data_IF_365606512445
#
_entry.id   IF_365606512445
#
_cell.length_a   1.000
_cell.length_b   1.000
_cell.length_c   1.000
_cell.angle_alpha   90.00
_cell.angle_beta   90.00
_cell.angle_gamma   90.00
#
_symmetry.space_group_name_H-M   'P 1'
#
loop_
_entity.id
_entity.type
_entity.pdbx_description
1 polymer ?
#
# COMPACT_ATOMS: atom_id res chain seq x y z
N UNK A 1 27.61 -10.31 -7.80
CA UNK A 1 26.58 -10.77 -6.61
C UNK A 1 26.06 -11.71 -7.68
N UNK A 2 25.41 -12.95 -7.86
CA UNK A 2 24.75 -13.75 -7.94
C UNK A 2 23.45 -13.52 -7.87
N UNK A 3 22.21 -13.45 -8.46
CA UNK A 3 20.74 -13.40 -8.40
C UNK A 3 20.09 -14.79 -8.42
N UNK A 4 19.87 -15.17 -7.34
CA UNK A 4 19.11 -16.71 -7.34
C UNK A 4 17.91 -16.94 -8.03
N UNK A 5 17.04 -15.44 -7.94
CA UNK A 5 15.64 -15.33 -8.64
C UNK A 5 15.53 -13.90 -8.55
N UNK A 6 14.37 -13.39 -9.37
CA UNK A 6 13.78 -11.99 -9.16
C UNK A 6 12.58 -12.31 -9.80
N UNK A 7 11.59 -12.07 -8.91
CA UNK A 7 9.79 -12.21 -8.95
C UNK A 7 9.17 -10.56 -8.63
N UNK A 8 7.83 -10.54 -9.18
CA UNK A 8 7.32 -9.45 -8.43
C UNK A 8 7.30 -9.58 -6.95
N UNK A 9 6.91 -8.19 -6.78
CA UNK A 9 6.99 -8.00 -5.02
C UNK A 9 5.63 -9.11 -4.84
N UNK A 10 5.13 -9.02 -5.19
CA UNK A 10 3.55 -9.57 -4.76
C UNK A 10 4.07 -11.48 -4.67
N UNK A 11 5.09 -11.94 -5.58
CA UNK A 11 5.65 -13.10 -5.36
C UNK A 11 6.53 -13.37 -3.94
N UNK A 12 7.26 -12.77 -4.05
CA UNK A 12 8.06 -12.32 -2.77
C UNK A 12 8.31 -13.72 -1.80
N UNK A 13 6.80 -13.48 -1.17
CA UNK A 13 7.04 -14.37 0.19
C UNK A 13 6.78 -15.48 -0.29
N UNK A 14 6.06 -15.91 -1.21
CA UNK A 14 5.73 -17.10 -1.72
C UNK A 14 7.06 -18.12 -1.96
N UNK A 15 7.27 -17.49 -2.70
CA UNK A 15 8.46 -17.79 -3.68
C UNK A 15 10.16 -17.89 -2.36
N UNK A 16 10.27 -17.02 -1.63
CA UNK A 16 10.65 -17.43 -0.29
C UNK A 16 10.44 -18.34 0.61
N UNK A 17 9.06 -18.50 0.85
CA UNK A 17 8.82 -19.92 1.53
C UNK A 17 9.28 -20.95 0.56
N UNK A 18 9.41 -21.24 -0.47
CA UNK A 18 9.70 -22.66 -1.44
C UNK A 18 11.25 -22.61 -1.33
N UNK A 19 11.86 -21.46 -1.27
CA UNK A 19 13.51 -21.47 -1.36
C UNK A 19 13.89 -21.88 0.14
N UNK A 20 13.35 -21.69 1.58
CA UNK A 20 13.30 -22.04 2.92
C UNK A 20 13.23 -23.55 2.57
N UNK A 21 12.25 -23.79 2.29
CA UNK A 21 11.54 -25.47 1.96
C UNK A 21 12.43 -26.01 1.86
N UNK A 22 13.46 -25.87 0.54
CA UNK A 22 14.30 -26.62 -0.08
C UNK A 22 15.39 -26.32 0.84
N UNK A 23 16.05 -25.84 1.65
CA UNK A 23 17.17 -25.68 2.35
C UNK A 23 18.44 -24.37 1.77
N UNK A 24 17.74 -24.11 0.51
CA UNK A 24 18.76 -22.85 0.03
C UNK A 24 18.59 -21.97 0.08
N UNK A 25 19.06 -21.31 1.66
CA UNK A 25 18.76 -19.95 1.59
C UNK A 25 19.83 -18.66 1.23
N UNK A 26 19.10 -17.72 0.47
CA UNK A 26 20.42 -17.02 -0.19
C UNK A 26 21.17 -16.28 1.14
N UNK A 27 22.42 -15.80 0.94
CA UNK A 27 23.30 -14.87 1.22
C UNK A 27 23.02 -13.20 2.11
N UNK A 28 21.87 -12.71 0.95
CA UNK A 28 21.19 -11.65 0.96
C UNK A 28 19.73 -11.70 0.46
N UNK A 29 18.55 -11.43 1.05
CA UNK A 29 17.42 -11.30 1.00
C UNK A 29 16.91 -10.32 1.61
N UNK A 30 16.00 -9.56 0.94
CA UNK A 30 14.38 -8.61 1.27
C UNK A 30 13.58 -9.17 2.18
N UNK A 31 13.33 -9.28 2.97
CA UNK A 31 12.43 -9.60 4.42
C UNK A 31 11.30 -8.61 4.67
N UNK A 32 10.39 -8.80 4.02
CA UNK A 32 8.88 -8.47 5.04
C UNK A 32 9.08 -8.69 6.65
N UNK A 33 8.43 -7.84 7.57
CA UNK A 33 8.46 -8.02 8.77
C UNK A 33 8.11 -9.56 9.53
N UNK A 34 7.22 -9.72 8.86
CA UNK A 34 6.63 -10.90 9.10
C UNK A 34 7.79 -11.91 8.95
N UNK A 35 8.67 -12.55 7.98
CA UNK A 35 9.66 -13.25 8.08
C UNK A 35 10.75 -12.85 8.76
N UNK A 36 11.10 -11.73 8.66
CA UNK A 36 12.51 -10.79 9.47
C UNK A 36 12.34 -11.00 10.97
N UNK A 37 11.40 -11.69 11.40
CA UNK A 37 11.17 -11.90 13.36
C UNK A 37 10.74 -13.14 13.25
N UNK A 38 10.58 -13.83 12.14
CA UNK A 38 10.69 -15.46 11.90
C UNK A 38 12.09 -16.12 11.66
N UNK A 39 12.58 -15.45 11.05
CA UNK A 39 14.34 -15.85 10.33
C UNK A 39 15.04 -15.37 11.73
N UNK A 40 14.59 -14.41 12.03
CA UNK A 40 15.57 -13.49 14.08
C UNK A 40 15.37 -14.75 14.69
N UNK A 41 14.37 -15.01 15.04
CA UNK A 41 13.64 -16.20 16.07
C UNK A 41 14.70 -17.86 15.88
N UNK A 42 14.89 -17.66 14.57
CA UNK A 42 15.11 -19.13 14.39
C UNK A 42 16.78 -19.12 13.82
N UNK A 43 17.41 -17.89 14.13
CA UNK A 43 18.71 -18.18 13.97
C UNK A 43 19.47 -17.88 12.32
N UNK A 44 18.51 -17.49 11.62
CA UNK A 44 18.49 -17.69 10.03
C UNK A 44 19.41 -16.59 9.65
N UNK A 45 19.23 -15.14 10.46
CA UNK A 45 19.82 -14.21 10.35
C UNK A 45 21.26 -13.68 11.43
N UNK A 46 21.94 -13.23 10.53
CA UNK A 46 23.66 -13.00 11.57
C UNK A 46 23.12 -12.00 12.10
N UNK A 47 23.90 -11.39 13.23
CA UNK A 47 24.61 -10.18 13.72
C UNK A 47 25.62 -9.05 12.85
N UNK A 48 24.83 -7.58 12.37
CA UNK A 48 25.46 -7.24 11.61
C UNK A 48 25.56 -5.81 12.26
N UNK A 49 26.14 -6.20 13.43
CA UNK A 49 26.44 -4.79 14.51
C UNK A 49 27.70 -4.14 13.73
N UNK A 50 28.72 -4.91 13.71
CA UNK A 50 29.84 -4.89 13.34
C UNK A 50 30.26 -4.28 12.18
N UNK A 51 29.74 -5.42 11.35
CA UNK A 51 29.36 -4.85 9.90
C UNK A 51 28.72 -3.85 9.13
N UNK A 52 27.59 -3.06 9.97
CA UNK A 52 27.04 -1.85 9.81
C UNK A 52 27.86 -0.72 10.55
N UNK A 53 28.83 -0.75 11.85
CA UNK A 53 29.20 -0.12 12.25
C UNK A 53 30.90 0.35 11.23
N UNK A 54 31.52 -0.58 10.65
CA UNK A 54 32.72 -0.99 10.02
C UNK A 54 33.06 -0.23 9.06
N UNK A 55 31.97 -1.03 7.87
CA UNK A 55 31.46 -0.76 6.57
C UNK A 55 30.35 0.23 5.89
N UNK A 56 29.51 0.37 7.08
CA UNK A 56 28.14 1.27 6.17
C UNK A 56 28.99 2.39 6.02
N UNK A 57 28.23 3.05 5.09
CA UNK A 57 28.81 3.87 4.32
C UNK A 57 28.25 5.63 5.12
N UNK A 58 28.90 6.19 5.14
CA UNK A 58 28.54 7.63 5.36
C UNK A 58 26.96 8.14 5.42
N UNK A 59 26.57 7.89 4.02
CA UNK A 59 25.00 8.64 3.33
C UNK A 59 24.39 7.13 3.59
N UNK A 60 24.25 6.31 3.80
CA UNK A 60 23.78 5.26 4.46
C UNK A 60 23.23 5.90 5.58
N UNK A 61 24.52 5.89 6.56
CA UNK A 61 24.71 6.21 8.51
C UNK A 61 23.66 7.70 8.51
N UNK A 62 23.49 8.10 7.29
CA UNK A 62 23.06 9.58 7.54
C UNK A 62 21.49 9.45 7.00
N UNK A 63 21.12 8.42 5.95
CA UNK A 63 19.52 8.63 5.36
C UNK A 63 19.25 7.71 6.73
N UNK A 64 19.48 6.44 7.21
CA UNK A 64 19.09 5.84 8.41
C UNK A 64 19.08 6.92 9.76
N UNK A 65 19.65 7.59 9.90
CA UNK A 65 19.73 8.55 10.93
C UNK A 65 18.66 9.50 10.82
N UNK A 66 18.12 9.82 9.82
CA UNK A 66 17.00 11.01 9.44
C UNK A 66 15.79 10.40 9.32
N UNK A 67 15.62 9.31 9.58
CA UNK A 67 14.57 8.88 9.81
C UNK A 67 14.31 8.20 11.31
N UNK A 68 14.58 8.62 11.96
CA UNK A 68 15.13 8.49 13.72
C UNK A 68 15.45 7.53 14.19
N UNK A 69 14.66 7.03 14.98
CA UNK A 69 15.36 5.63 16.00
C UNK A 69 14.77 4.03 15.88
N UNK A 70 13.49 4.32 15.18
CA UNK A 70 12.15 3.17 15.45
C UNK A 70 13.02 1.82 14.08
N UNK A 71 13.28 2.81 12.73
CA UNK A 71 13.85 1.96 11.66
C UNK A 71 14.76 0.79 12.50
N UNK A 72 15.93 1.49 13.10
CA UNK A 72 17.19 0.52 13.67
C UNK A 72 16.68 -0.50 14.98
N UNK A 73 15.61 0.07 16.10
CA UNK A 73 15.11 -0.69 16.69
C UNK A 73 14.02 -1.96 16.12
N UNK A 74 13.44 -1.47 15.30
CA UNK A 74 12.44 -2.99 15.20
C UNK A 74 13.59 -4.05 13.95
N UNK A 75 14.84 -3.14 13.92
CA UNK A 75 15.82 -4.64 13.12
C UNK A 75 16.66 -4.80 13.95
N UNK A 76 16.68 -4.89 15.24
CA UNK A 76 17.43 -4.99 16.48
C UNK A 76 16.83 -5.68 17.59
N UNK A 77 17.63 -6.43 18.31
CA UNK A 77 16.78 -7.30 19.18
C UNK A 77 18.39 -7.60 20.18
N UNK A 78 18.52 -7.32 21.26
CA UNK A 78 19.37 -7.44 22.56
C UNK A 78 20.57 -6.68 22.15
N UNK A 79 20.46 -5.42 21.85
CA UNK A 79 21.61 -4.55 21.03
C UNK A 79 22.31 -5.27 20.09
N UNK A 80 22.02 -5.82 19.08
CA UNK A 80 22.19 -6.73 18.00
C UNK A 80 21.62 -6.19 17.00
N UNK A 81 22.16 -5.34 15.86
CA UNK A 81 21.76 -5.25 14.37
C UNK A 81 21.44 -6.66 13.45
N UNK A 82 20.27 -7.12 13.17
CA UNK A 82 20.04 -8.05 12.26
C UNK A 82 19.87 -7.93 10.68
N UNK A 83 19.48 -6.78 10.46
CA UNK A 83 18.92 -6.13 9.15
C UNK A 83 19.01 -4.97 9.08
N UNK A 84 19.32 -4.14 7.95
CA UNK A 84 19.49 -2.98 7.36
C UNK A 84 17.81 -2.52 7.01
N UNK A 85 17.61 -1.69 7.83
CA UNK A 85 15.96 -1.07 7.31
C UNK A 85 16.29 -0.55 5.80
N UNK A 86 15.46 -1.37 5.03
CA UNK A 86 14.96 -0.46 3.67
C UNK A 86 14.14 1.18 4.31
N UNK A 87 15.19 2.10 4.32
CA UNK A 87 14.58 3.92 4.03
C UNK A 87 13.55 4.07 3.64
N UNK A 88 12.58 4.52 3.73
CA UNK A 88 11.45 5.17 2.66
C UNK A 88 11.28 6.89 3.04
N UNK A 89 11.18 7.70 1.94
CA UNK A 89 10.63 8.33 2.71
C UNK A 89 9.41 8.80 2.86
N UNK A 90 9.45 9.33 4.36
CA UNK A 90 8.14 9.59 4.81
C UNK A 90 6.84 9.97 3.68
N UNK A 91 7.67 10.68 2.80
CA UNK A 91 5.89 11.49 2.12
C UNK A 91 6.35 10.46 0.70
N UNK A 92 6.71 9.44 0.72
CA UNK A 92 6.25 7.85 -0.04
C UNK A 92 5.15 7.20 0.04
N UNK A 93 4.88 7.20 1.74
CA UNK A 93 3.58 6.78 1.91
C UNK A 93 2.71 7.47 2.05
N UNK A 94 2.49 8.88 1.36
CA UNK A 94 1.12 9.58 1.62
C UNK A 94 0.29 9.43 0.57
N UNK A 95 -0.74 8.65 0.35
CA UNK A 95 -1.77 8.37 -0.13
C UNK A 95 -2.62 9.47 -1.08
N UNK A 96 -2.91 9.57 -2.30
CA UNK A 96 -3.46 10.63 -2.86
C UNK A 96 -4.56 10.02 -3.71
N UNK A 97 -5.64 11.08 -3.99
CA UNK A 97 -6.54 10.56 -5.04
C UNK A 97 -5.93 11.60 -5.87
N UNK A 98 -6.02 10.52 -7.41
CA UNK A 98 -5.83 10.91 -8.47
C UNK A 98 -7.38 11.09 -9.59
N UNK A 99 -7.66 11.92 -9.88
CA UNK A 99 -8.84 12.25 -10.86
C UNK A 99 -8.86 12.60 -12.20
N UNK A 100 -10.02 12.65 -13.02
CA UNK A 100 -9.89 12.93 -14.77
C UNK A 100 -9.97 14.00 -14.52
N UNK A 101 -9.54 15.15 -14.28
CA UNK A 101 -9.72 16.97 -14.40
C UNK A 101 -10.47 17.14 -15.51
N UNK A 102 -10.05 16.76 -16.47
CA UNK A 102 -10.86 16.56 -17.82
C UNK A 102 -12.28 16.55 -17.63
N UNK A 103 -13.07 15.23 -17.03
CA UNK A 103 -13.86 14.62 -16.66
C UNK A 103 -14.64 15.63 -15.74
N UNK A 104 -14.07 16.36 -14.79
CA UNK A 104 -14.70 17.23 -13.75
C UNK A 104 -15.25 18.11 -15.08
N UNK A 105 -14.30 18.96 -15.54
CA UNK A 105 -14.61 19.87 -16.30
C UNK A 105 -15.84 19.51 -17.33
N UNK A 106 -15.49 18.56 -18.05
CA UNK A 106 -16.85 18.14 -18.83
C UNK A 106 -18.08 18.27 -18.21
N UNK A 107 -18.15 17.95 -17.24
CA UNK A 107 -19.39 17.61 -16.11
C UNK A 107 -19.92 18.37 -15.29
N UNK A 108 -18.95 19.76 -15.63
CA UNK A 108 -19.00 21.19 -14.75
C UNK A 108 -19.00 20.77 -13.50
N UNK A 109 -17.87 19.96 -12.79
CA UNK A 109 -18.29 19.76 -11.44
C UNK A 109 -17.03 20.73 -10.59
N UNK A 110 -17.01 21.16 -9.86
CA UNK A 110 -15.80 22.00 -8.55
C UNK A 110 -15.00 20.25 -8.16
N UNK A 111 -13.59 20.95 -7.76
CA UNK A 111 -13.29 20.44 -7.16
C UNK A 111 -13.37 20.07 -6.16
N UNK A 112 -13.27 18.80 -5.47
CA UNK A 112 -14.31 18.24 -4.34
C UNK A 112 -13.44 18.48 -2.93
N UNK A 113 -14.39 19.39 -1.90
CA UNK A 113 -13.83 19.73 -0.52
C UNK A 113 -14.08 18.87 0.40
N UNK A 114 -14.88 17.83 0.30
CA UNK A 114 -15.26 16.53 1.32
C UNK A 114 -15.35 15.61 0.60
N UNK A 115 -15.78 14.54 1.50
CA UNK A 115 -16.27 12.89 1.47
C UNK A 115 -17.22 13.37 0.38
N UNK A 116 -18.17 13.29 1.01
CA UNK A 116 -19.90 13.44 -0.10
C UNK A 116 -19.42 13.75 -1.03
N UNK A 117 -18.75 14.89 -1.29
CA UNK A 117 -18.50 15.55 -2.88
C UNK A 117 -17.61 14.39 -3.61
N UNK A 118 -16.33 14.18 -3.31
CA UNK A 118 -16.11 13.16 -3.78
C UNK A 118 -16.73 11.86 -3.95
N UNK A 119 -17.38 11.25 -3.22
CA UNK A 119 -18.56 10.61 -3.60
C UNK A 119 -19.40 10.07 -4.65
N UNK A 120 -19.61 11.68 -4.84
CA UNK A 120 -20.92 12.13 -6.03
C UNK A 120 -20.20 12.73 -7.36
N UNK A 121 -18.86 12.88 -7.45
CA UNK A 121 -17.69 12.87 -8.19
C UNK A 121 -17.70 11.48 -8.86
N UNK A 122 -17.51 10.44 -8.05
CA UNK A 122 -16.87 9.21 -8.54
C UNK A 122 -18.52 8.92 -9.29
N UNK A 123 -19.41 8.71 -8.75
CA UNK A 123 -21.03 8.47 -9.08
C UNK A 123 -20.95 9.02 -10.40
N UNK A 124 -20.97 10.22 -10.44
CA UNK A 124 -20.69 10.63 -11.97
C UNK A 124 -19.81 10.37 -12.74
N UNK A 125 -18.52 10.17 -12.67
CA UNK A 125 -18.02 9.82 -13.53
C UNK A 125 -18.04 8.18 -13.51
N UNK A 126 -19.08 7.74 -13.05
CA UNK A 126 -18.90 5.83 -13.56
C UNK A 126 -20.17 5.75 -14.62
N UNK A 127 -21.17 7.23 -14.33
CA UNK A 127 -22.51 7.24 -15.18
C UNK A 127 -21.67 7.97 -16.92
N UNK A 128 -20.84 9.18 -16.43
CA UNK A 128 -20.57 9.63 -17.60
C UNK A 128 -19.55 8.77 -18.77
N UNK A 129 -18.32 7.56 -18.00
CA UNK A 129 -17.54 7.10 -18.69
C UNK A 129 -17.76 6.47 -20.09
N UNK A 130 -19.47 5.70 -19.61
CA UNK A 130 -19.66 4.86 -20.90
C UNK A 130 -19.92 6.13 -22.03
N UNK A 131 -20.16 7.18 -21.92
CA UNK A 131 -20.90 8.57 -22.69
C UNK A 131 -19.33 9.07 -24.05
N UNK A 132 -18.09 8.45 -23.58
CA UNK A 132 -16.85 8.86 -23.97
C UNK A 132 -15.59 7.74 -23.96
N UNK A 133 -15.95 6.32 -23.22
CA UNK A 133 -15.39 5.35 -23.52
C UNK A 133 -16.12 3.91 -25.11
N UNK A 134 -16.97 4.67 -26.05
CA UNK A 134 -17.83 3.76 -26.32
C UNK A 134 -18.65 2.81 -26.16
N UNK A 135 -19.23 3.45 -24.82
CA UNK A 135 -20.65 2.27 -23.84
C UNK A 135 -20.07 1.47 -22.91
N UNK A 136 -19.02 1.20 -22.98
CA UNK A 136 -18.30 0.30 -22.53
C UNK A 136 -18.29 1.09 -20.69
N UNK A 137 -18.52 -0.01 -19.96
CA UNK A 137 -18.72 -0.07 -18.16
C UNK A 137 -17.77 1.22 -18.03
N UNK A 138 -17.45 2.23 -17.04
CA UNK A 138 -16.73 2.40 -16.65
C UNK A 138 -16.63 2.66 -14.93
N UNK A 139 -16.03 2.37 -14.19
CA UNK A 139 -15.60 2.85 -12.45
C UNK A 139 -15.43 3.72 -12.43
N UNK A 140 -16.00 4.68 -11.28
CA UNK A 140 -15.62 6.04 -11.13
C UNK A 140 -14.64 5.83 -9.84
N UNK A 141 -14.72 4.61 -9.06
CA UNK A 141 -13.16 4.19 -8.39
C UNK A 141 -12.87 3.10 -8.91
N UNK A 142 -11.56 2.58 -8.57
CA UNK A 142 -10.66 1.52 -8.40
C UNK A 142 -9.78 1.46 -7.47
N UNK A 143 -10.05 0.14 -7.43
CA UNK A 143 -9.14 -0.63 -6.80
C UNK A 143 -8.34 -2.16 -6.87
N UNK A 144 -7.64 -2.74 -6.15
CA UNK A 144 -7.11 -3.98 -6.66
C UNK A 144 -7.87 -5.13 -4.94
N UNK A 145 -7.79 -6.04 -5.14
CA UNK A 145 -8.08 -7.01 -4.34
C UNK A 145 -7.42 -7.01 -2.99
N UNK A 146 -6.11 -6.71 -3.15
CA UNK A 146 -5.59 -5.83 -1.64
C UNK A 146 -6.29 -4.51 -0.95
N UNK A 147 -7.10 -4.61 -0.74
CA UNK A 147 -8.38 -3.32 -0.16
C UNK A 147 -7.28 -2.42 0.67
N UNK A 148 -6.97 -2.84 1.56
CA UNK A 148 -6.15 -1.95 2.39
C UNK A 148 -4.78 -1.55 2.41
N UNK A 149 -4.02 -3.34 1.45
CA UNK A 149 -2.34 -3.38 1.75
C UNK A 149 -1.41 -3.13 0.63
N UNK A 150 -1.82 -2.89 -0.32
CA UNK A 150 -1.52 -2.57 -1.46
C UNK A 150 -1.50 -1.59 -1.98
N UNK A 151 -0.51 -1.45 -3.21
CA UNK A 151 -0.44 0.12 -4.10
C UNK A 151 -2.11 -0.39 -4.92
N UNK A 152 -2.51 0.87 -4.97
CA UNK A 152 -3.83 1.32 -5.56
C UNK A 152 -4.64 0.80 -4.29
N UNK A 153 -4.73 0.33 -3.14
CA UNK A 153 -5.27 0.50 -1.72
C UNK A 153 -6.48 1.42 -1.74
N UNK A 154 -7.81 1.13 -1.08
CA UNK A 154 -8.35 2.33 -0.35
C UNK A 154 -8.19 2.64 1.02
N UNK A 155 -6.88 2.38 1.40
CA UNK A 155 -5.92 3.18 2.37
C UNK A 155 -6.24 4.83 2.69
N UNK A 156 -6.13 5.55 1.70
CA UNK A 156 -7.01 6.88 1.74
C UNK A 156 -8.77 7.17 2.09
N UNK A 157 -8.94 6.30 1.53
CA UNK A 157 -10.54 6.32 1.61
C UNK A 157 -10.76 6.41 3.06
N UNK A 158 -10.22 5.15 3.71
CA UNK A 158 -10.73 4.69 5.12
C UNK A 158 -10.50 5.98 5.92
N UNK A 159 -9.01 6.62 5.42
CA UNK A 159 -8.47 7.54 6.29
C UNK A 159 -9.37 9.07 6.32
N UNK A 160 -10.14 9.49 5.23
CA UNK A 160 -10.69 10.56 5.12
C UNK A 160 -11.97 10.10 6.14
N UNK A 161 -12.02 9.45 6.28
CA UNK A 161 -13.42 8.87 7.43
C UNK A 161 -13.03 8.76 8.87
N UNK A 162 -11.10 9.14 9.02
CA UNK A 162 -11.15 8.77 10.40
C UNK A 162 -10.16 7.74 10.79
N UNK A 163 -10.38 6.83 9.65
CA UNK A 163 -10.35 5.03 10.24
C UNK A 163 -9.30 4.82 9.84
N UNK A 164 -7.82 3.47 10.12
CA UNK A 164 -6.84 3.60 9.98
C UNK A 164 -6.94 1.72 10.21
N UNK A 165 -7.27 1.38 9.46
CA UNK A 165 -7.46 -0.28 9.25
C UNK A 165 -6.01 -1.26 9.84
N UNK A 166 -4.95 -0.60 9.19
CA UNK A 166 -4.04 -1.24 9.22
C UNK A 166 -3.02 -0.79 10.22
N UNK A 167 -3.67 -0.24 11.08
CA UNK A 167 -2.48 0.66 12.46
C UNK A 167 -3.40 0.31 13.39
N UNK A 168 -2.28 0.57 14.47
CA UNK A 168 -2.59 0.58 15.90
C UNK A 168 -2.41 2.29 16.46
N UNK A 169 -3.09 2.91 16.66
CA UNK A 169 -3.37 4.04 17.29
C UNK A 169 -3.74 4.18 18.93
N UNK A 170 -3.48 5.50 19.41
CA UNK A 170 -3.35 5.95 20.46
C UNK A 170 -4.69 6.75 20.19
N UNK A 171 -5.83 6.37 21.42
CA UNK A 171 -6.67 6.70 21.69
C UNK A 171 -7.44 6.99 22.98
N UNK A 172 -7.48 8.19 23.49
CA UNK A 172 -7.59 8.04 25.22
C UNK A 172 -6.49 7.44 25.81
N UNK A 173 -4.94 7.51 25.67
CA UNK A 173 -4.23 7.20 26.27
C UNK A 173 -4.28 5.45 26.20
N UNK A 174 -4.91 4.86 25.42
CA UNK A 174 -5.24 3.45 25.20
C UNK A 174 -4.27 2.93 23.74
N UNK A 175 -4.29 2.09 23.33
CA UNK A 175 -3.48 1.56 22.11
C UNK A 175 -4.45 0.51 21.40
N UNK A 176 -5.37 1.15 20.65
CA UNK A 176 -6.59 0.70 19.90
C UNK A 176 -6.04 -0.01 18.51
N UNK A 177 -6.30 -0.91 17.77
CA UNK A 177 -6.35 -1.54 16.58
C UNK A 177 -7.25 -0.45 15.69
N UNK A 178 -6.97 0.10 14.47
CA UNK A 178 -7.43 0.90 14.01
C UNK A 178 -9.01 0.18 13.16
N UNK A 179 -8.95 -1.10 13.14
CA UNK A 179 -9.77 -2.16 12.36
C UNK A 179 -11.11 -1.97 13.76
N UNK A 180 -10.67 -1.80 14.87
CA UNK A 180 -12.38 -1.96 15.80
C UNK A 180 -12.57 -0.29 15.82
N UNK A 181 -12.43 0.69 15.21
CA UNK A 181 -13.12 2.25 14.96
C UNK A 181 -14.04 2.30 14.60
N UNK A 182 -15.69 3.10 15.40
CA UNK A 182 -16.88 3.31 14.73
C UNK A 182 -16.66 3.87 13.44
N UNK A 183 -15.56 4.81 13.02
CA UNK A 183 -15.17 5.32 11.77
C UNK A 183 -14.68 4.48 10.61
N UNK A 184 -14.69 2.99 11.17
CA UNK A 184 -14.68 1.90 9.61
C UNK A 184 -16.12 2.05 9.65
N UNK A 185 -17.05 1.75 10.12
CA UNK A 185 -18.32 1.71 9.68
C UNK A 185 -18.89 2.47 8.59
N UNK A 186 -18.50 4.00 8.79
CA UNK A 186 -18.53 4.77 8.01
C UNK A 186 -18.36 4.78 6.61
N UNK A 187 -17.06 4.36 6.43
CA UNK A 187 -16.21 4.59 5.45
C UNK A 187 -16.81 2.91 4.53
N UNK A 188 -17.18 1.93 5.26
CA UNK A 188 -17.46 0.62 4.88
C UNK A 188 -19.00 0.92 4.03
N UNK A 189 -19.61 1.74 4.90
CA UNK A 189 -21.22 1.81 4.50
C UNK A 189 -20.74 3.36 3.21
N UNK A 190 -19.87 4.04 3.31
CA UNK A 190 -19.68 4.70 1.84
C UNK A 190 -19.22 3.84 0.48
N UNK A 191 -18.32 2.80 0.80
CA UNK A 191 -17.91 1.83 -0.16
C UNK A 191 -19.01 0.90 -0.62
N UNK A 192 -20.15 0.64 0.31
CA UNK A 192 -21.00 -0.11 0.33
C UNK A 192 -22.18 0.84 -1.11
N UNK A 193 -22.38 2.23 -0.38
CA UNK A 193 -23.14 3.11 -1.50
C UNK A 193 -22.52 3.19 -2.71
N UNK A 194 -20.95 3.01 -3.09
CA UNK A 194 -20.44 3.64 -4.49
C UNK A 194 -20.47 2.04 -4.85
N UNK A 195 -20.42 1.08 -4.30
CA UNK A 195 -20.41 -0.31 -5.17
C UNK A 195 -22.21 -0.47 -5.37
N UNK A 196 -23.08 0.08 -4.38
CA UNK A 196 -24.30 -0.36 -5.35
C UNK A 196 -24.96 0.48 -6.16
N UNK A 197 -24.15 1.72 -6.49
CA UNK A 197 -24.74 2.86 -7.45
C UNK A 197 -23.56 2.50 -8.67
N UNK A 198 -23.15 1.91 -8.98
CA UNK A 198 -21.79 1.22 -10.00
C UNK A 198 -20.62 2.24 -10.19
N UNK A 199 -20.02 2.98 -8.78
CA UNK A 199 -19.41 3.71 -8.75
C UNK A 199 -17.79 2.74 -8.60
N UNK A 200 -17.67 1.75 -7.52
CA UNK A 200 -17.06 1.04 -7.45
C UNK A 200 -16.64 -0.05 -8.11
N UNK A 201 -15.77 -0.46 -8.75
CA UNK A 201 -15.69 -1.77 -9.66
C UNK A 201 -15.92 -3.01 -9.60
N UNK A 202 -17.27 -3.93 -10.03
CA UNK A 202 -17.91 -4.96 -9.40
C UNK A 202 -17.02 -6.07 -9.42
N UNK A 203 -16.16 -5.94 -9.83
CA UNK A 203 -14.59 -7.21 -9.99
C UNK A 203 -13.51 -6.75 -9.51
N UNK A 204 -13.55 -5.05 -8.85
CA UNK A 204 -12.35 -5.37 -8.01
C UNK A 204 -11.40 -6.01 -7.54
N UNK A 205 -11.83 -7.04 -6.87
CA UNK A 205 -11.54 -8.00 -5.23
C UNK A 205 -11.02 -8.70 -6.50
N UNK A 206 -10.98 -8.80 -7.83
CA UNK A 206 -9.97 -10.12 -8.49
C UNK A 206 -8.73 -9.54 -9.49
N UNK A 207 -8.54 -7.81 -9.09
CA UNK A 207 -7.53 -7.18 -9.84
C UNK A 207 -6.33 -7.68 -9.03
N UNK A 208 -5.22 -7.62 -9.60
CA UNK A 208 -3.92 -7.13 -9.07
C UNK A 208 -3.75 -6.38 -9.38
N UNK A 209 -2.31 -5.57 -9.15
CA UNK A 209 -1.98 -4.26 -9.36
C UNK A 209 -1.45 -4.11 -10.88
N UNK A 210 -1.03 -4.97 -11.27
CA UNK A 210 -0.53 -5.32 -13.22
C UNK A 210 -2.44 -4.72 -13.87
N UNK A 211 -3.01 -5.70 -13.24
CA UNK A 211 -4.36 -6.00 -14.24
C UNK A 211 -5.14 -4.39 -13.89
N UNK A 212 -4.97 -3.63 -13.03
CA UNK A 212 -5.30 -1.93 -12.43
C UNK A 212 -4.96 -1.42 -13.13
N UNK A 213 -3.24 -1.48 -13.15
CA UNK A 213 -2.42 -0.75 -13.43
C UNK A 213 -3.09 -0.57 -15.68
N UNK A 214 -2.87 -1.63 -16.34
CA UNK A 214 -3.50 -1.98 -17.42
C UNK A 214 -4.75 -0.93 -18.23
N UNK A 215 -5.64 -1.03 -16.51
CA UNK A 215 -7.29 -0.63 -17.01
C UNK A 215 -6.89 0.80 -16.66
N UNK A 216 -6.38 1.18 -15.94
CA UNK A 216 -6.34 3.24 -15.83
C UNK A 216 -5.39 3.41 -17.32
N UNK A 217 -4.55 2.95 -17.60
CA UNK A 217 -3.48 3.66 -18.73
C UNK A 217 -4.48 3.45 -19.66
N UNK A 218 -4.84 2.40 -20.01
CA UNK A 218 -5.98 1.93 -21.30
C UNK A 218 -6.99 3.51 -21.70
N UNK A 219 -7.54 3.47 -20.24
CA UNK A 219 -8.52 4.49 -20.87
C UNK A 219 -7.69 6.04 -21.16
N UNK A 220 -7.11 6.28 -20.81
CA UNK A 220 -5.85 7.53 -20.66
C UNK A 220 -5.15 7.51 -22.03
N UNK A 221 -4.88 6.37 -22.84
CA UNK A 221 -4.47 5.96 -24.26
C UNK A 221 -5.44 6.60 -25.59
N UNK A 222 -6.76 6.74 -25.35
CA UNK A 222 -7.72 7.18 -25.54
C UNK A 222 -8.66 8.67 -25.96
N UNK A 223 -7.52 9.85 -25.53
CA UNK A 223 -8.01 10.92 -25.73
C UNK A 223 -6.78 11.16 -27.27
#
# INVERSE_FOLDING_TARGET
>A
LNFLWMVPNDQLSERLALQISSGEIPDIVMLESEYFYEFMDSDYLRDLTDAYENCGSRDLKAVLSSLGEAPMQYSSRDGKLYGIPAALDPTEGVAGLYYRQDWLQALGLDEPTNMEEVNDMLVKFAEYGPTVNGGKATAGLGSTSGVMNTNFALAAYFQCYGAYPNKWIMRDGQLVNGVTQDEMLDALNGLKDLYARGALAPDFATWNSDQFTARVTSAVNRS
#
